data_IF_313185850472
#
_entry.id   IF_313185850472
#
_cell.length_a   1.000
_cell.length_b   1.000
_cell.length_c   1.000
_cell.angle_alpha   90.00
_cell.angle_beta   90.00
_cell.angle_gamma   90.00
#
_symmetry.space_group_name_H-M   'P 1'
#
loop_
_entity.id
_entity.type
_entity.pdbx_description
1 polymer ?
#
# COMPACT_ATOMS: atom_id res chain seq x y z
N UNK A 1 -21.31 3.33 -3.97
CA UNK A 1 -20.16 4.08 -5.16
C UNK A 1 -20.55 4.71 -6.24
N UNK A 2 -21.10 3.93 -6.87
CA UNK A 2 -21.25 4.51 -8.59
C UNK A 2 -22.57 5.21 -8.52
N UNK A 3 -23.91 4.32 -8.09
CA UNK A 3 -24.93 4.69 -8.12
C UNK A 3 -24.83 6.22 -7.38
N UNK A 4 -24.28 6.63 -6.13
CA UNK A 4 -23.91 7.53 -5.81
C UNK A 4 -23.49 8.26 -6.17
N UNK A 5 -22.58 8.63 -7.18
CA UNK A 5 -21.59 9.18 -7.27
C UNK A 5 -20.68 9.78 -6.83
N UNK A 6 -19.97 9.16 -5.61
CA UNK A 6 -19.47 9.78 -4.56
C UNK A 6 -18.60 8.35 -3.93
N UNK A 7 -17.25 8.79 -3.63
CA UNK A 7 -16.90 8.07 -2.47
C UNK A 7 -15.64 8.07 -2.63
N UNK A 8 -14.28 7.05 -1.96
CA UNK A 8 -12.77 7.17 -2.17
C UNK A 8 -12.24 5.62 -2.00
N UNK A 9 -11.61 4.66 -2.70
CA UNK A 9 -10.95 3.85 -2.89
C UNK A 9 -9.79 4.25 -2.47
N UNK A 10 -9.18 3.61 -1.09
CA UNK A 10 -7.43 3.57 -1.07
C UNK A 10 -6.89 2.17 -1.01
N UNK A 11 -5.90 1.76 -1.60
CA UNK A 11 -5.37 0.89 -1.87
C UNK A 11 -4.31 0.78 -1.02
N UNK A 12 -3.65 -0.20 0.10
CA UNK A 12 -2.31 -0.17 0.50
C UNK A 12 -1.63 -0.81 -0.23
N UNK A 13 -0.90 -0.45 -0.94
CA UNK A 13 0.42 -1.14 -1.76
C UNK A 13 1.84 -1.50 -0.63
N UNK A 14 2.80 -0.95 -1.50
CA UNK A 14 4.43 -1.12 -0.58
C UNK A 14 5.42 -0.57 -1.49
N UNK A 15 6.55 0.29 -0.82
CA UNK A 15 7.44 0.94 -1.60
C UNK A 15 7.75 -0.63 -2.81
N UNK A 16 7.82 -1.52 -2.43
CA UNK A 16 8.08 -2.28 -3.51
C UNK A 16 7.43 -2.83 -4.26
N UNK A 17 6.27 -1.97 -4.15
CA UNK A 17 5.28 -2.00 -5.65
C UNK A 17 6.07 -0.78 -6.80
N UNK A 18 7.33 -0.03 -6.50
CA UNK A 18 7.61 0.77 -7.29
C UNK A 18 9.22 0.47 -7.28
N UNK A 19 9.93 -0.35 -6.58
CA UNK A 19 11.13 -1.11 -6.74
C UNK A 19 10.95 -2.09 -6.75
N UNK A 20 12.15 -3.05 -7.01
CA UNK A 20 12.25 -4.19 -6.93
C UNK A 20 13.14 -4.52 -6.24
N UNK A 21 12.87 -5.84 -4.74
CA UNK A 21 13.84 -5.81 -3.84
C UNK A 21 14.70 -7.33 -3.97
N UNK A 22 15.76 -7.85 -4.13
CA UNK A 22 16.26 -9.20 -4.03
C UNK A 22 15.94 -10.05 -2.97
N UNK A 23 15.10 -11.74 -3.48
CA UNK A 23 14.56 -12.17 -2.63
C UNK A 23 13.14 -11.85 -2.33
N UNK A 24 12.46 -10.54 -2.87
CA UNK A 24 11.08 -10.36 -3.11
C UNK A 24 10.01 -10.87 -3.96
N UNK A 25 10.33 -11.25 -5.24
CA UNK A 25 10.17 -11.45 -6.48
C UNK A 25 8.50 -11.34 -6.16
N UNK A 26 8.25 -12.29 -5.75
CA UNK A 26 6.24 -12.91 -5.97
C UNK A 26 5.75 -11.37 -5.18
N UNK A 27 6.19 -10.90 -4.21
CA UNK A 27 5.55 -9.97 -3.40
C UNK A 27 5.94 -8.88 -3.99
N UNK A 28 6.72 -7.94 -4.78
CA UNK A 28 6.89 -6.95 -5.40
C UNK A 28 6.11 -7.21 -6.52
N UNK A 29 6.28 -8.37 -7.27
CA UNK A 29 5.55 -8.34 -8.48
C UNK A 29 3.98 -8.26 -7.87
N UNK A 30 3.16 -9.05 -6.92
CA UNK A 30 1.88 -8.61 -6.49
C UNK A 30 1.23 -7.01 -6.15
N UNK A 31 2.98 -6.15 -5.65
CA UNK A 31 2.42 -5.14 -5.40
C UNK A 31 2.35 -4.04 -6.35
N UNK A 32 3.58 -4.29 -7.62
CA UNK A 32 3.43 -3.73 -8.83
C UNK A 32 1.86 -3.67 -9.52
N UNK A 33 1.42 -4.91 -9.48
CA UNK A 33 0.31 -5.02 -10.14
C UNK A 33 -0.85 -4.48 -9.48
N UNK A 34 -0.83 -4.53 -7.74
CA UNK A 34 -1.99 -3.34 -7.53
C UNK A 34 -1.79 -2.08 -7.62
N UNK A 35 -0.60 -1.92 -7.90
CA UNK A 35 -0.09 -0.03 -8.56
C UNK A 35 -1.04 -0.40 -9.84
N UNK A 36 -0.77 -1.27 -11.20
CA UNK A 36 -1.52 -0.86 -12.34
C UNK A 36 -3.35 -0.93 -12.25
N UNK A 37 -3.54 -2.23 -11.66
CA UNK A 37 -4.97 -2.47 -11.15
C UNK A 37 -5.43 -1.14 -10.57
N UNK A 38 -5.14 -0.18 -9.42
CA UNK A 38 -5.46 1.02 -8.96
C UNK A 38 -5.51 2.10 -9.97
N UNK A 39 -4.52 2.13 -11.14
CA UNK A 39 -4.31 3.28 -11.72
C UNK A 39 -5.22 3.17 -12.80
N UNK A 40 -5.65 1.87 -13.37
CA UNK A 40 -6.58 1.69 -14.48
C UNK A 40 -7.84 1.79 -13.93
N UNK A 41 -8.20 1.04 -12.20
CA UNK A 41 -9.72 1.73 -11.80
C UNK A 41 -9.54 3.18 -11.93
N UNK A 42 -8.59 3.97 -11.64
CA UNK A 42 -8.98 5.41 -10.95
C UNK A 42 -9.51 6.43 -12.17
N UNK A 43 -8.42 5.83 -13.65
CA UNK A 43 -9.26 6.14 -14.99
C UNK A 43 -10.95 6.03 -15.58
N UNK A 44 -11.25 4.48 -15.22
CA UNK A 44 -12.31 3.90 -15.32
C UNK A 44 -13.15 4.27 -14.21
N UNK A 45 -12.89 4.50 -13.05
CA UNK A 45 -14.20 4.96 -12.35
C UNK A 45 -14.42 7.12 -12.36
N UNK A 46 -13.68 7.80 -12.88
CA UNK A 46 -12.82 9.12 -12.40
C UNK A 46 -14.63 9.77 -13.36
N UNK A 47 -15.46 9.43 -14.61
CA UNK A 47 -16.66 9.49 -14.66
C UNK A 47 -17.79 10.11 -13.84
N UNK A 48 -17.52 9.06 -12.30
CA UNK A 48 -18.34 8.35 -11.50
C UNK A 48 -17.83 9.24 -10.16
N UNK A 49 -17.11 10.41 -9.93
CA UNK A 49 -16.95 11.22 -8.88
C UNK A 49 -16.02 10.56 -7.79
N UNK A 50 -15.53 9.42 -8.05
CA UNK A 50 -14.67 8.31 -7.44
C UNK A 50 -13.49 8.25 -7.54
N UNK A 51 -12.58 8.79 -6.19
CA UNK A 51 -11.44 9.13 -5.76
C UNK A 51 -10.72 7.66 -5.80
N UNK A 52 -9.51 7.44 -6.20
CA UNK A 52 -8.77 6.08 -5.79
C UNK A 52 -7.28 6.64 -5.92
N UNK A 53 -6.86 6.34 -4.35
CA UNK A 53 -5.61 6.64 -3.88
C UNK A 53 -4.64 5.15 -3.72
N UNK A 54 -3.70 5.23 -4.01
CA UNK A 54 -2.51 4.30 -3.39
C UNK A 54 -1.80 4.56 -2.47
N UNK A 55 -1.36 3.93 -1.10
CA UNK A 55 -0.71 4.65 -0.25
C UNK A 55 0.39 3.63 -0.28
N UNK A 56 1.92 3.27 -0.45
CA UNK A 56 3.36 2.70 -0.93
C UNK A 56 4.32 2.85 0.58
N UNK A 57 3.55 2.24 1.79
CA UNK A 57 4.27 2.36 2.96
C UNK A 57 5.85 1.88 2.60
N UNK A 58 7.22 2.04 3.35
CA UNK A 58 7.76 1.47 3.76
C UNK A 58 7.73 0.43 4.97
N UNK A 59 9.01 0.59 5.82
CA UNK A 59 8.48 -0.89 7.23
C UNK A 59 7.62 -0.24 7.96
N UNK A 60 6.96 -1.32 8.02
CA UNK A 60 5.66 -0.85 9.34
C UNK A 60 6.33 -1.74 10.55
N UNK A 61 6.30 -2.00 11.89
CA UNK A 61 6.12 -2.28 12.91
C UNK A 61 4.92 -3.02 13.42
N UNK A 62 4.90 -4.49 12.19
CA UNK A 62 3.96 -5.40 12.45
C UNK A 62 4.33 -6.55 12.80
N UNK A 63 3.90 -8.07 12.88
CA UNK A 63 4.02 -9.20 12.82
C UNK A 63 3.89 -9.45 11.41
N UNK A 64 4.31 -8.83 10.59
CA UNK A 64 4.80 -9.51 8.58
C UNK A 64 6.06 -10.46 8.75
N UNK A 65 7.03 -10.10 9.32
CA UNK A 65 8.30 -10.77 9.11
C UNK A 65 8.36 -12.31 10.07
N UNK A 66 7.65 -11.68 10.88
CA UNK A 66 7.49 -13.17 12.26
C UNK A 66 6.02 -14.27 11.12
N UNK A 67 5.80 -13.70 10.39
CA UNK A 67 4.19 -14.49 9.56
C UNK A 67 5.30 -14.67 8.53
N UNK A 68 5.83 -14.40 7.88
CA UNK A 68 6.44 -14.62 6.89
C UNK A 68 6.75 -16.17 6.32
N UNK A 69 7.20 -16.85 4.75
CA UNK A 69 6.91 -18.02 4.65
C UNK A 69 8.32 -18.15 4.26
N UNK A 70 9.12 -19.06 4.64
CA UNK A 70 10.56 -19.91 4.26
C UNK A 70 10.28 -21.28 2.87
N UNK A 71 11.71 -21.04 2.44
CA UNK A 71 11.03 -22.34 0.80
C UNK A 71 10.27 -22.95 1.06
N UNK A 72 10.72 -23.75 2.44
CA UNK A 72 9.88 -25.05 2.84
C UNK A 72 8.57 -25.44 3.13
N UNK A 73 7.95 -23.43 3.52
CA UNK A 73 6.76 -23.13 3.49
C UNK A 73 6.55 -23.12 4.93
N UNK A 74 7.12 -23.55 5.95
CA UNK A 74 7.75 -23.16 7.61
C UNK A 74 7.42 -21.52 7.96
N UNK A 75 7.33 -20.91 9.14
CA UNK A 75 6.69 -19.93 9.30
C UNK A 75 8.28 -19.44 9.63
N UNK A 76 8.93 -18.27 9.11
CA UNK A 76 10.56 -17.42 9.11
C UNK A 76 10.10 -17.42 10.65
N UNK A 77 9.09 -16.81 11.52
CA UNK A 77 9.15 -16.82 13.02
C UNK A 77 10.03 -15.55 13.68
N UNK A 78 11.17 -14.52 12.23
CA UNK A 78 11.85 -14.01 13.37
C UNK A 78 11.43 -12.49 13.05
N UNK A 79 11.69 -11.84 14.24
CA UNK A 79 11.61 -10.52 13.45
C UNK A 79 12.67 -9.35 12.76
N UNK A 80 12.13 -9.07 11.92
CA UNK A 80 13.79 -8.51 10.92
C UNK A 80 13.65 -7.26 11.27
N UNK A 81 14.87 -7.07 11.33
CA UNK A 81 15.52 -5.49 12.35
C UNK A 81 14.72 -4.04 11.41
N UNK A 82 14.35 -4.27 9.60
CA UNK A 82 14.27 -3.49 8.99
C UNK A 82 12.57 -3.16 9.74
N UNK A 83 12.04 -3.91 10.10
CA UNK A 83 10.38 -4.23 10.41
C UNK A 83 10.16 -3.90 11.73
N UNK A 84 11.53 -4.05 12.74
CA UNK A 84 11.30 -3.88 13.97
C UNK A 84 11.58 -2.20 14.49
N UNK A 85 12.42 -1.75 12.97
CA UNK A 85 12.42 -0.26 13.24
C UNK A 85 11.87 -0.05 12.02
N UNK A 86 10.84 -0.11 11.49
CA UNK A 86 9.38 0.32 10.73
C UNK A 86 9.25 1.67 11.36
N UNK A 87 8.18 2.32 11.11
CA UNK A 87 7.19 3.04 11.74
C UNK A 87 5.74 2.63 12.32
N UNK A 88 5.60 2.78 13.12
CA UNK A 88 4.52 1.98 14.20
C UNK A 88 2.92 2.40 13.77
N UNK A 89 2.60 1.14 13.15
CA UNK A 89 1.10 1.04 12.77
C UNK A 89 -0.02 2.44 12.92
N UNK A 90 0.21 2.83 14.14
CA UNK A 90 -0.46 4.09 14.63
C UNK A 90 -0.21 5.04 13.89
N UNK A 91 0.89 5.38 13.52
CA UNK A 91 1.74 6.51 13.06
C UNK A 91 0.90 6.37 12.07
N UNK A 92 1.30 5.36 10.70
CA UNK A 92 0.84 5.24 9.51
C UNK A 92 -0.31 5.43 9.17
N UNK A 93 -1.65 4.81 9.86
CA UNK A 93 -2.91 4.99 10.21
C UNK A 93 -3.20 6.45 10.37
N UNK A 94 -2.50 6.70 11.11
CA UNK A 94 -2.90 8.55 11.52
C UNK A 94 -2.34 9.22 10.11
N UNK A 95 -1.10 9.08 9.81
CA UNK A 95 -0.73 10.10 8.42
C UNK A 95 -1.66 9.57 6.97
N UNK A 96 -2.02 8.61 6.79
CA UNK A 96 -3.17 8.14 6.12
C UNK A 96 -4.43 9.11 5.87
N UNK A 97 -5.05 8.59 7.36
CA UNK A 97 -6.51 9.38 7.85
C UNK A 97 -5.87 11.13 7.36
N UNK A 98 -4.83 11.38 7.75
CA UNK A 98 -4.25 12.85 6.90
C UNK A 98 -4.44 13.49 5.57
N UNK A 99 -3.93 12.16 4.92
CA UNK A 99 -4.20 12.19 3.65
C UNK A 99 -5.13 12.46 2.82
N UNK A 100 -6.15 11.34 3.47
CA UNK A 100 -7.27 11.05 3.06
C UNK A 100 -8.18 12.32 2.99
N UNK A 101 -8.32 13.19 4.12
CA UNK A 101 -8.63 14.54 4.96
C UNK A 101 -8.40 15.29 4.24
N UNK A 102 -7.22 16.01 4.09
CA UNK A 102 -6.57 17.13 3.43
C UNK A 102 -7.06 17.53 1.88
N UNK A 103 -7.18 16.70 0.98
CA UNK A 103 -7.89 16.74 -0.37
C UNK A 103 -7.14 17.86 -0.95
N UNK A 104 -5.70 17.69 -1.33
CA UNK A 104 -5.13 18.29 -2.16
C UNK A 104 -5.78 18.01 -3.50
N UNK A 105 -6.13 18.61 -4.45
CA UNK A 105 -6.36 18.24 -5.54
C UNK A 105 -5.69 17.75 -7.04
N UNK A 106 -4.32 17.14 -6.49
CA UNK A 106 -3.13 16.57 -7.22
C UNK A 106 -3.71 14.58 -7.26
N UNK A 107 -3.94 14.54 -8.53
CA UNK A 107 -4.60 13.38 -9.26
C UNK A 107 -3.02 13.35 -9.34
N UNK A 108 -2.40 12.08 -8.72
CA UNK A 108 -1.41 10.96 -8.53
C UNK A 108 -0.45 11.39 -6.95
N UNK A 109 -1.74 11.12 -6.20
CA UNK A 109 -0.87 10.87 -4.61
C UNK A 109 -0.42 9.33 -4.50
N UNK A 110 0.58 9.30 -5.08
CA UNK A 110 1.61 8.04 -4.76
C UNK A 110 2.69 8.64 -3.90
N UNK A 111 1.55 8.43 -2.18
CA UNK A 111 2.54 8.98 -1.27
C UNK A 111 3.22 7.41 -0.67
N UNK A 112 4.70 7.59 -0.95
CA UNK A 112 5.87 7.09 -0.13
C UNK A 112 5.76 7.65 1.31
N UNK A 113 5.62 6.95 2.30
CA UNK A 113 5.66 7.37 4.36
C UNK A 113 6.79 6.25 4.76
#
# INVERSE_FOLDING_TARGET
>A
MVEQKAGHVVFVSSLQGRIAIPHRSAYGASKHALQAFADSLRAEVNNYNIKVSVISPGYIQTSMSLNALTASGETYGIMDNTTASGYSAEYVANKIMDMITSQSEKIDMRVTI
#
